data_IF_811184566987
#
_entry.id   IF_811184566987
#
_cell.length_a   1.000
_cell.length_b   1.000
_cell.length_c   1.000
_cell.angle_alpha   90.00
_cell.angle_beta   90.00
_cell.angle_gamma   90.00
#
_symmetry.space_group_name_H-M   'P 1'
#
loop_
_entity.id
_entity.type
_entity.pdbx_description
1 polymer ?
#
# COMPACT_ATOMS: atom_id res chain seq x y z
N UNK A 1 -10.09 2.72 -11.94
CA UNK A 1 -8.86 2.57 -12.89
C UNK A 1 -8.00 1.07 -12.74
N UNK A 2 -8.49 0.66 -13.53
CA UNK A 2 -7.83 -0.70 -13.82
C UNK A 2 -6.32 -0.50 -14.00
N UNK A 3 -5.38 -1.53 -12.67
CA UNK A 3 -3.97 -1.22 -12.92
C UNK A 3 -3.35 -2.68 -13.77
N UNK A 4 -3.01 -2.58 -14.83
CA UNK A 4 -2.37 -3.73 -15.58
C UNK A 4 -1.45 -4.32 -14.71
N UNK A 5 -1.53 -5.58 -14.62
CA UNK A 5 -0.06 -6.48 -14.11
C UNK A 5 1.40 -5.97 -14.57
N UNK A 6 2.45 -5.53 -13.95
CA UNK A 6 3.70 -4.83 -14.76
C UNK A 6 3.65 -3.11 -14.47
N UNK A 7 2.53 -2.77 -13.72
CA UNK A 7 2.36 -0.96 -14.52
C UNK A 7 3.16 -0.99 -13.06
N UNK A 8 3.44 -0.05 -12.78
CA UNK A 8 4.29 0.88 -10.97
C UNK A 8 2.76 0.52 -10.25
N UNK A 9 2.50 -0.39 -9.48
CA UNK A 9 1.48 -0.14 -8.44
C UNK A 9 1.22 1.22 -7.41
N UNK A 10 2.71 1.43 -7.20
CA UNK A 10 2.98 2.30 -5.99
C UNK A 10 2.69 3.83 -6.50
N UNK A 11 2.63 4.05 -7.89
CA UNK A 11 2.68 5.34 -8.32
C UNK A 11 1.09 5.89 -8.42
N UNK A 12 0.65 4.70 -8.87
CA UNK A 12 -1.36 5.45 -8.70
C UNK A 12 -1.54 4.93 -7.26
N UNK A 13 -0.78 3.98 -6.11
CA UNK A 13 -1.62 4.39 -4.77
C UNK A 13 -0.84 6.17 -4.44
N UNK A 14 -0.18 6.89 -5.35
CA UNK A 14 0.49 8.20 -5.02
C UNK A 14 -0.68 9.03 -5.38
N UNK A 15 -1.06 8.66 -6.65
CA UNK A 15 -2.03 9.33 -7.39
C UNK A 15 -3.15 9.57 -6.19
N UNK A 16 -3.44 8.15 -5.62
CA UNK A 16 -5.12 8.30 -4.68
C UNK A 16 -4.66 9.08 -3.79
N UNK A 17 -3.27 8.99 -3.06
CA UNK A 17 -2.74 9.80 -1.56
C UNK A 17 -3.20 11.29 -2.32
N UNK A 18 -2.72 11.42 -3.26
CA UNK A 18 -2.73 12.96 -3.68
C UNK A 18 -4.04 13.50 -3.96
N UNK A 19 -4.86 12.64 -4.26
CA UNK A 19 -6.05 13.75 -4.37
C UNK A 19 -6.81 13.60 -3.14
N UNK A 20 -6.50 12.68 -1.85
CA UNK A 20 -7.24 12.31 -0.73
C UNK A 20 -8.04 13.40 -0.39
N UNK A 21 -9.40 13.75 -0.15
CA UNK A 21 -10.30 14.87 0.58
C UNK A 21 -10.31 14.46 2.38
N UNK A 22 -9.97 13.16 2.80
CA UNK A 22 -10.34 13.25 3.78
C UNK A 22 -9.54 13.76 5.03
N UNK A 23 -9.64 13.99 6.23
CA UNK A 23 -9.05 14.44 7.20
C UNK A 23 -7.64 13.84 7.62
N UNK A 24 -7.97 12.42 7.30
CA UNK A 24 -6.93 11.86 7.38
C UNK A 24 -5.60 11.83 6.27
N UNK A 25 -4.41 12.68 6.40
CA UNK A 25 -3.68 12.74 5.74
C UNK A 25 -2.31 11.66 5.64
N UNK A 26 -2.32 10.27 4.89
CA UNK A 26 -0.96 9.68 5.28
C UNK A 26 -0.22 10.02 4.51
N UNK A 27 1.34 9.87 5.11
CA UNK A 27 2.48 10.57 4.81
C UNK A 27 3.20 9.38 4.40
N UNK A 28 2.84 7.51 4.48
CA UNK A 28 3.23 6.70 4.61
C UNK A 28 2.76 5.58 3.65
N UNK A 29 3.18 5.36 2.06
CA UNK A 29 2.99 4.34 1.45
C UNK A 29 3.32 2.71 1.52
N UNK A 30 2.50 1.51 2.03
CA UNK A 30 3.07 0.36 1.67
C UNK A 30 2.82 0.25 0.20
N UNK A 31 3.59 -0.17 -0.58
CA UNK A 31 3.86 -1.44 -1.53
C UNK A 31 4.49 -2.39 -2.19
N UNK A 32 3.81 -3.75 -2.62
CA UNK A 32 4.55 -4.86 -2.69
C UNK A 32 5.74 -4.43 -4.00
N UNK A 33 6.23 -5.80 -4.08
CA UNK A 33 7.67 -5.95 -4.57
C UNK A 33 8.04 -5.04 -5.78
N UNK A 34 7.08 -5.15 -6.52
CA UNK A 34 6.91 -4.69 -7.86
C UNK A 34 6.75 -2.68 -7.55
N UNK A 35 6.22 -2.20 -6.48
CA UNK A 35 6.56 -0.62 -6.03
C UNK A 35 7.82 -0.37 -6.08
N UNK A 36 9.06 -1.26 -5.87
CA UNK A 36 10.59 -0.88 -6.02
C UNK A 36 11.38 -0.04 -6.40
N UNK A 37 10.97 0.79 -7.41
CA UNK A 37 11.24 1.45 -8.69
C UNK A 37 11.92 2.52 -7.80
N UNK A 38 13.20 2.28 -8.79
CA UNK A 38 14.54 3.58 -8.17
C UNK A 38 14.00 5.01 -8.77
N UNK A 39 13.32 5.48 -9.82
CA UNK A 39 12.24 6.66 -9.96
C UNK A 39 11.09 6.99 -8.88
N UNK A 40 10.40 6.18 -8.49
CA UNK A 40 9.14 5.86 -7.83
C UNK A 40 9.81 6.33 -6.19
N UNK A 41 10.98 5.65 -5.31
CA UNK A 41 11.76 6.32 -4.48
C UNK A 41 11.66 7.50 -4.46
N UNK A 42 12.38 8.18 -5.90
CA UNK A 42 12.53 9.40 -5.95
C UNK A 42 11.99 10.44 -5.70
N UNK A 43 10.63 10.00 -6.68
CA UNK A 43 9.59 10.58 -7.15
C UNK A 43 8.74 11.25 -5.61
N UNK A 44 8.26 9.74 -4.69
CA UNK A 44 8.12 9.59 -3.28
C UNK A 44 8.61 10.26 -2.47
N UNK A 45 10.22 10.62 -2.52
CA UNK A 45 10.43 11.36 -1.26
C UNK A 45 10.06 12.76 -1.55
N UNK A 46 10.90 13.16 -2.92
CA UNK A 46 10.39 14.69 -3.38
C UNK A 46 8.89 14.95 -2.83
N UNK A 47 8.14 14.10 -2.67
CA UNK A 47 6.33 14.66 -2.71
C UNK A 47 6.40 14.84 -1.24
N UNK A 48 7.14 14.57 -0.27
CA UNK A 48 7.14 14.11 1.41
C UNK A 48 6.14 12.60 1.71
N UNK A 49 6.39 11.43 0.98
CA UNK A 49 6.00 10.37 0.74
C UNK A 49 7.10 9.24 1.38
N UNK A 50 6.81 8.51 2.22
CA UNK A 50 7.42 7.65 3.11
C UNK A 50 7.12 6.31 2.10
N UNK A 51 7.84 5.95 1.19
CA UNK A 51 7.68 4.64 0.63
C UNK A 51 7.98 3.47 1.35
N UNK A 52 6.90 2.59 1.75
CA UNK A 52 7.85 1.56 2.63
C UNK A 52 7.08 0.36 2.05
N UNK A 53 8.14 -0.15 1.11
CA UNK A 53 7.98 -1.62 0.13
C UNK A 53 8.14 -2.79 0.85
N UNK A 54 7.12 -3.64 0.60
CA UNK A 54 7.78 -5.20 1.19
C UNK A 54 9.02 -5.34 0.48
N UNK A 55 10.15 -6.30 1.13
CA UNK A 55 11.65 -6.63 0.79
C UNK A 55 11.56 -8.16 0.91
N UNK A 56 11.83 -8.25 -0.42
CA UNK A 56 12.27 -9.99 -0.31
C UNK A 56 13.43 -10.23 -1.03
N UNK A 57 14.51 -11.33 -0.36
CA UNK A 57 15.64 -10.82 -0.63
C UNK A 57 16.64 -10.04 -0.84
N UNK A 58 16.67 -8.96 0.77
CA UNK A 58 17.70 -7.75 0.40
C UNK A 58 18.69 -8.30 -0.17
N UNK A 59 19.32 -9.10 -0.54
CA UNK A 59 21.05 -9.12 -0.43
C UNK A 59 21.02 -9.17 -1.84
N UNK A 60 20.00 -8.89 -2.81
CA UNK A 60 20.11 -9.05 -4.38
C UNK A 60 20.18 -7.90 -4.81
N UNK A 61 19.71 -6.64 -4.30
CA UNK A 61 19.45 -5.28 -4.62
C UNK A 61 20.77 -5.00 -4.02
N UNK A 62 20.99 -3.60 -5.61
CA UNK A 62 22.21 -2.78 -5.01
C UNK A 62 21.97 -1.74 -4.26
N UNK A 63 22.89 -1.67 -3.43
CA UNK A 63 23.28 -0.29 -2.51
C UNK A 63 24.14 0.52 -3.42
N UNK A 64 24.15 1.60 -3.21
CA UNK A 64 24.60 2.80 -3.63
C UNK A 64 25.62 3.70 -2.91
N UNK A 65 26.82 4.00 -2.97
CA UNK A 65 27.84 4.54 -2.27
C UNK A 65 27.30 5.84 -2.17
N UNK A 66 27.84 6.95 -1.51
CA UNK A 66 27.72 8.52 -1.79
C UNK A 66 29.15 8.77 -2.53
N UNK A 67 30.01 8.01 -2.70
CA UNK A 67 31.67 8.30 -3.43
C UNK A 67 32.27 7.34 -3.44
N UNK A 68 32.85 6.94 -4.46
CA UNK A 68 33.52 5.85 -5.09
C UNK A 68 34.77 5.93 -3.67
N UNK A 69 35.54 6.53 -3.35
CA UNK A 69 36.46 6.23 -2.35
C UNK A 69 36.15 6.35 -0.96
N UNK A 70 34.61 6.06 -0.76
CA UNK A 70 34.38 5.78 0.78
C UNK A 70 34.65 4.06 0.88
N UNK A 71 34.75 3.67 2.04
CA UNK A 71 34.77 2.16 2.16
C UNK A 71 34.47 2.03 3.56
N UNK A 72 33.42 0.92 3.73
CA UNK A 72 32.97 0.57 5.06
C UNK A 72 33.50 -0.49 5.46
N UNK A 73 34.12 -1.27 6.44
CA UNK A 73 34.80 -1.87 7.31
C UNK A 73 33.84 -3.25 7.60
N UNK A 74 32.52 -2.94 7.74
CA UNK A 74 31.59 -4.65 8.15
C UNK A 74 30.53 -4.58 6.98
N UNK A 75 30.16 -3.83 5.79
CA UNK A 75 29.21 -3.59 4.86
C UNK A 75 29.90 -3.17 3.48
N UNK A 76 30.71 -3.16 3.39
CA UNK A 76 31.46 -2.59 2.08
C UNK A 76 30.83 -3.73 0.82
N UNK A 77 30.61 -4.96 1.56
CA UNK A 77 29.89 -5.96 -0.03
C UNK A 77 28.27 -5.72 -0.57
N UNK A 78 27.78 -4.43 0.20
CA UNK A 78 26.70 -4.35 0.22
C UNK A 78 26.45 -3.32 -1.00
N UNK A 79 27.29 -2.57 -1.14
CA UNK A 79 26.94 -1.57 -1.98
C UNK A 79 28.26 -2.03 -3.11
N UNK A 80 27.51 -1.62 -4.68
CA UNK A 80 28.21 -2.00 -6.07
C UNK A 80 28.15 -1.19 -7.03
N UNK A 81 27.42 0.03 -5.96
CA UNK A 81 27.79 1.23 -7.49
C UNK A 81 27.65 2.59 -6.57
N UNK A 82 27.72 3.88 -7.26
CA UNK A 82 27.65 5.16 -6.55
C UNK A 82 26.46 5.83 -6.91
N UNK A 83 26.23 6.80 -6.01
CA UNK A 83 24.79 7.80 -6.61
C UNK A 83 25.69 9.01 -7.62
N UNK A 84 25.12 9.15 -8.41
CA UNK A 84 25.20 10.08 -9.75
C UNK A 84 25.13 11.56 -8.84
N UNK A 85 25.92 12.01 -8.06
CA UNK A 85 24.98 13.40 -7.38
C UNK A 85 25.11 14.54 -8.29
N UNK A 86 26.21 14.52 -9.47
CA UNK A 86 25.74 15.79 -10.57
C UNK A 86 25.22 15.74 -11.06
N UNK A 87 24.25 14.36 -11.63
CA UNK A 87 23.07 14.58 -12.42
C UNK A 87 21.53 14.90 -11.89
N UNK A 88 21.84 14.67 -10.11
CA UNK A 88 20.60 14.96 -9.82
C UNK A 88 20.92 17.03 -9.67
N UNK A 89 22.45 17.21 -9.31
CA UNK A 89 22.33 18.73 -9.11
C UNK A 89 21.58 19.07 -10.52
N UNK A 90 22.45 18.60 -11.53
CA UNK A 90 22.11 19.52 -12.93
C UNK A 90 20.21 19.46 -13.17
N UNK A 91 19.67 18.21 -12.97
CA UNK A 91 18.14 18.12 -13.27
C UNK A 91 17.23 18.70 -11.89
N UNK A 92 17.98 19.39 -11.11
CA UNK A 92 17.06 19.46 -9.69
C UNK A 92 15.79 19.98 -9.89
N UNK A 93 16.24 21.41 -10.56
CA UNK A 93 14.97 22.51 -10.95
C UNK A 93 14.23 21.56 -11.81
N UNK A 94 14.41 20.59 -12.66
CA UNK A 94 13.26 20.18 -13.45
C UNK A 94 12.41 19.02 -12.23
N UNK A 95 13.38 18.74 -11.82
CA UNK A 95 12.47 17.40 -10.51
C UNK A 95 11.49 18.33 -9.53
N UNK A 96 12.05 19.44 -8.85
CA UNK A 96 10.98 20.12 -8.57
C UNK A 96 9.73 20.72 -9.50
N UNK A 97 10.55 21.27 -10.50
CA UNK A 97 8.91 21.62 -11.70
C UNK A 97 8.07 20.21 -11.71
N UNK A 98 8.54 19.32 -11.63
CA UNK A 98 8.04 18.11 -12.20
C UNK A 98 6.54 17.64 -10.81
N UNK A 99 7.45 17.79 -9.65
CA UNK A 99 7.11 17.38 -7.82
C UNK A 99 5.95 18.78 -7.85
N UNK A 100 6.28 20.21 -8.26
CA UNK A 100 5.09 21.52 -8.54
C UNK A 100 4.20 21.02 -9.20
N UNK A 101 4.27 20.53 -10.53
CA UNK A 101 3.19 20.13 -11.45
C UNK A 101 2.08 19.12 -10.79
N UNK A 102 2.55 18.01 -10.32
CA UNK A 102 1.33 16.59 -9.60
C UNK A 102 1.05 17.37 -8.14
N UNK A 103 1.55 18.25 -7.61
CA UNK A 103 0.80 19.08 -6.44
C UNK A 103 -0.11 19.94 -7.13
N UNK A 104 0.22 20.64 -7.75
CA UNK A 104 -1.09 21.31 -8.49
C UNK A 104 -1.96 21.00 -9.22
N UNK A 105 -2.28 19.16 -9.33
CA UNK A 105 -3.13 18.42 -9.87
C UNK A 105 -2.81 18.70 -11.25
N UNK A 106 -1.34 19.39 -12.02
CA UNK A 106 -1.83 19.41 -13.31
C UNK A 106 -1.47 18.58 -14.06
N UNK A 107 -0.74 17.55 -14.01
CA UNK A 107 -0.63 16.56 -14.05
C UNK A 107 -0.67 14.70 -13.20
N UNK A 108 -1.04 13.96 -13.55
CA UNK A 108 -0.81 12.52 -12.65
C UNK A 108 0.30 11.90 -12.24
N UNK A 109 0.57 11.64 -11.01
CA UNK A 109 2.12 10.59 -10.86
C UNK A 109 2.33 9.81 -11.66
N UNK A 110 1.19 9.08 -12.31
CA UNK A 110 1.31 7.49 -12.61
C UNK A 110 1.08 8.00 -14.45
N UNK A 111 0.85 8.98 -14.59
CA UNK A 111 0.81 9.17 -16.22
C UNK A 111 2.25 10.00 -16.68
N UNK A 112 2.85 10.79 -15.47
CA UNK A 112 4.27 10.74 -15.84
C UNK A 112 5.24 9.86 -16.19
N UNK A 113 5.21 9.15 -14.94
CA UNK A 113 5.91 8.09 -14.62
C UNK A 113 5.47 6.98 -15.66
N UNK A 114 4.80 6.70 -16.38
CA UNK A 114 4.45 5.71 -17.51
C UNK A 114 4.75 6.53 -18.34
N UNK A 115 5.10 7.67 -18.88
CA UNK A 115 5.43 8.27 -19.64
C UNK A 115 7.06 8.50 -19.61
N UNK A 116 7.67 8.52 -18.63
CA UNK A 116 9.31 8.78 -18.76
C UNK A 116 9.73 7.37 -18.88
N UNK A 117 9.27 6.62 -17.86
CA UNK A 117 9.34 4.88 -18.05
C UNK A 117 9.23 4.11 -19.63
N UNK A 118 8.89 4.76 -21.15
CA UNK A 118 8.60 4.25 -22.01
C UNK A 118 10.22 5.00 -22.61
N UNK A 119 10.70 6.02 -22.09
CA UNK A 119 11.68 6.82 -22.87
C UNK A 119 13.25 6.40 -22.06
N UNK A 120 12.81 5.55 -21.02
CA UNK A 120 13.91 5.46 -19.45
C UNK A 120 15.61 5.52 -20.04
N UNK A 121 15.89 4.79 -21.45
CA UNK A 121 17.38 5.04 -21.81
C UNK A 121 17.67 6.31 -22.14
N UNK A 122 16.69 6.87 -22.42
CA UNK A 122 17.33 8.27 -23.02
C UNK A 122 17.03 9.61 -22.69
N UNK A 123 15.82 9.52 -21.79
CA UNK A 123 15.39 10.00 -20.62
C UNK A 123 16.11 10.40 -19.68
N UNK A 124 16.69 11.82 -19.87
CA UNK A 124 17.73 12.76 -18.45
C UNK A 124 16.65 13.03 -17.32
N UNK A 125 15.64 13.33 -17.36
CA UNK A 125 14.98 13.48 -16.18
C UNK A 125 14.54 11.83 -15.26
N UNK A 126 14.43 11.11 -16.41
CA UNK A 126 14.27 9.72 -15.43
C UNK A 126 15.29 9.31 -15.13
N UNK A 127 16.58 9.48 -15.88
CA UNK A 127 17.60 9.03 -14.93
C UNK A 127 18.20 9.84 -14.06
N UNK A 128 17.56 11.21 -13.40
CA UNK A 128 17.60 11.63 -12.58
C UNK A 128 16.72 11.30 -11.20
N UNK A 129 15.55 11.73 -11.72
CA UNK A 129 14.78 10.26 -10.43
C UNK A 129 15.37 9.27 -10.41
N UNK A 130 15.64 8.43 -11.26
CA UNK A 130 16.70 6.71 -10.86
C UNK A 130 17.46 7.18 -9.78
N UNK A 131 18.52 8.00 -10.36
CA UNK A 131 19.61 8.80 -9.34
C UNK A 131 19.44 9.10 -8.10
N UNK A 132 18.57 9.71 -7.97
CA UNK A 132 17.89 10.53 -6.38
C UNK A 132 17.23 9.04 -5.48
N UNK A 133 16.87 8.29 -6.36
CA UNK A 133 16.00 6.92 -6.10
C UNK A 133 17.04 5.62 -5.78
N UNK A 134 17.74 5.91 -6.34
CA UNK A 134 19.23 5.07 -5.48
C UNK A 134 19.82 5.40 -4.26
N UNK A 135 19.59 6.82 -4.01
CA UNK A 135 20.21 7.09 -2.75
C UNK A 135 19.06 7.03 -1.95
N UNK A 136 17.66 7.37 -2.28
CA UNK A 136 16.61 7.49 -0.80
C UNK A 136 16.62 5.85 -0.63
N UNK A 137 16.54 4.99 -1.70
CA UNK A 137 16.23 3.56 -1.93
C UNK A 137 17.37 2.84 -0.86
N UNK A 138 18.61 3.47 -1.81
CA UNK A 138 19.81 2.47 -0.35
C UNK A 138 19.92 3.23 1.13
N UNK A 139 18.98 4.52 1.68
CA UNK A 139 19.12 4.63 3.31
C UNK A 139 17.63 3.79 3.59
N UNK A 140 17.19 3.61 3.06
CA UNK A 140 15.95 2.54 3.17
C UNK A 140 15.87 1.04 3.18
N UNK A 141 16.93 0.91 2.27
CA UNK A 141 17.12 -0.40 2.68
C UNK A 141 18.24 -0.91 4.08
N UNK A 142 18.80 0.18 4.14
CA UNK A 142 19.75 0.19 5.10
C UNK A 142 19.20 0.40 6.85
N UNK A 143 18.22 0.94 7.13
CA UNK A 143 17.69 0.95 7.81
C UNK A 143 16.36 -0.10 7.83
N UNK A 144 15.98 -0.91 6.75
CA UNK A 144 14.83 -1.97 6.89
C UNK A 144 16.04 -3.35 7.28
N UNK A 145 17.71 -2.96 7.14
CA UNK A 145 17.75 -4.27 7.87
C UNK A 145 18.38 -4.00 8.85
N UNK A 146 18.46 -2.61 9.79
CA UNK A 146 18.78 -2.26 10.84
C UNK A 146 18.17 -2.43 12.27
N UNK A 147 16.51 -2.19 11.13
CA UNK A 147 15.61 -1.83 12.33
C UNK A 147 14.52 -2.98 12.06
N UNK A 148 14.34 -3.64 13.36
CA UNK A 148 13.56 -4.38 13.59
C UNK A 148 11.78 -4.46 13.49
N UNK A 149 11.67 -3.73 14.31
CA UNK A 149 10.44 -2.85 14.54
C UNK A 149 9.95 -2.46 12.92
N UNK A 150 10.64 -1.76 12.04
CA UNK A 150 10.07 -1.13 10.72
C UNK A 150 9.72 -2.54 9.87
N UNK A 151 10.59 -3.81 10.58
CA UNK A 151 10.61 -4.93 9.24
C UNK A 151 9.26 -5.29 9.90
N UNK A 152 8.92 -5.32 11.02
CA UNK A 152 7.87 -6.14 11.70
C UNK A 152 6.43 -5.34 11.37
N UNK A 153 6.56 -3.82 11.10
CA UNK A 153 5.72 -2.93 10.44
C UNK A 153 5.38 -3.37 9.39
N UNK A 154 6.25 -3.80 8.37
CA UNK A 154 6.38 -3.66 6.93
C UNK A 154 5.21 -5.04 6.70
N UNK A 155 5.62 -5.97 7.13
CA UNK A 155 5.61 -6.86 7.35
C UNK A 155 4.15 -7.30 7.48
N UNK A 156 3.41 -6.76 8.34
CA UNK A 156 1.87 -7.16 9.09
C UNK A 156 1.21 -5.53 8.36
N UNK A 157 1.14 -4.90 7.98
CA UNK A 157 0.62 -4.21 6.83
C UNK A 157 0.71 -5.13 5.50
N UNK A 158 1.61 -5.83 5.09
CA UNK A 158 1.73 -6.70 4.00
C UNK A 158 0.36 -7.57 4.26
N UNK A 159 0.42 -8.51 5.44
CA UNK A 159 -0.45 -9.56 6.20
C UNK A 159 -1.69 -9.03 5.84
N UNK A 160 -2.17 -7.68 6.47
CA UNK A 160 -3.39 -7.34 6.74
C UNK A 160 -4.01 -6.94 4.97
N UNK A 161 -3.20 -6.12 3.91
CA UNK A 161 -3.55 -6.47 3.05
C UNK A 161 -3.70 -8.05 2.51
N UNK A 162 -2.68 -8.72 2.38
CA UNK A 162 -3.15 -10.12 1.79
C UNK A 162 -4.36 -11.09 2.59
N UNK A 163 -4.73 -10.58 3.44
CA UNK A 163 -5.90 -11.06 4.19
C UNK A 163 -7.35 -10.27 3.74
N UNK A 164 -7.15 -8.96 3.53
CA UNK A 164 -8.66 -8.47 2.84
C UNK A 164 -8.21 -9.21 1.25
N UNK A 165 -7.56 -9.15 0.72
CA UNK A 165 -7.60 -9.98 -0.55
C UNK A 165 -8.33 -11.35 -0.73
N UNK A 166 -7.50 -12.18 0.17
CA UNK A 166 -8.05 -13.40 0.55
C UNK A 166 -9.68 -13.56 1.20
N UNK A 167 -10.19 -12.79 1.84
CA UNK A 167 -11.09 -11.77 2.30
C UNK A 167 -12.26 -11.55 0.98
N UNK A 168 -12.13 -10.49 0.08
CA UNK A 168 -12.22 -9.76 -1.06
C UNK A 168 -12.64 -11.40 -1.96
N UNK A 169 -12.21 -11.92 -2.10
CA UNK A 169 -11.69 -13.11 -2.68
C UNK A 169 -12.80 -14.52 -2.72
N UNK A 170 -12.96 -14.26 -1.21
CA UNK A 170 -14.62 -15.34 -0.66
C UNK A 170 -15.61 -14.51 -1.25
N UNK A 171 -15.48 -13.46 -1.62
CA UNK A 171 -17.10 -12.62 -2.17
C UNK A 171 -17.29 -12.99 -3.46
N UNK A 172 -16.44 -13.33 -4.48
CA UNK A 172 -15.94 -12.92 -5.74
C UNK A 172 -16.84 -14.85 -6.20
N UNK A 173 -17.85 -14.14 -6.80
CA UNK A 173 -19.09 -15.41 -7.20
C UNK A 173 -18.69 -15.93 -8.72
N UNK A 174 -18.74 -17.05 -8.92
CA UNK A 174 -18.20 -17.00 -10.10
C UNK A 174 -16.88 -17.63 -10.71
N UNK A 175 -16.28 -18.46 -11.17
CA UNK A 175 -14.91 -18.28 -11.96
C UNK A 175 -13.30 -18.27 -11.25
N UNK A 176 -13.72 -17.97 -9.64
CA UNK A 176 -12.77 -18.07 -8.70
C UNK A 176 -11.78 -16.88 -8.58
N UNK A 177 -12.65 -15.44 -9.24
CA UNK A 177 -11.84 -14.51 -9.27
C UNK A 177 -11.46 -14.23 -10.84
N UNK A 178 -11.58 -15.02 -12.18
CA UNK A 178 -11.18 -15.11 -13.45
C UNK A 178 -12.52 -14.16 -14.18
N UNK A 179 -12.37 -13.03 -14.04
CA UNK A 179 -12.97 -11.99 -15.18
C UNK A 179 -13.08 -12.63 -16.47
N UNK A 180 -13.84 -13.24 -16.83
CA UNK A 180 -13.96 -13.79 -18.04
C UNK A 180 -13.96 -12.82 -19.41
N UNK A 181 -14.55 -11.70 -18.99
CA UNK A 181 -14.46 -10.33 -19.84
C UNK A 181 -13.34 -9.97 -19.92
N UNK A 182 -12.94 -9.61 -21.76
CA UNK A 182 -12.12 -8.42 -21.59
C UNK A 182 -12.54 -7.37 -22.03
N UNK A 183 -13.54 -6.50 -21.53
CA UNK A 183 -13.73 -5.73 -21.29
C UNK A 183 -13.30 -4.77 -20.31
N UNK A 184 -12.17 -4.03 -20.52
CA UNK A 184 -12.00 -2.74 -18.84
C UNK A 184 -13.04 -2.28 -17.94
N UNK A 185 -14.47 -2.34 -18.44
CA UNK A 185 -15.68 -1.67 -18.12
C UNK A 185 -16.15 -2.41 -16.76
N UNK A 186 -16.28 -3.63 -17.21
CA UNK A 186 -17.11 -4.98 -16.55
C UNK A 186 -16.11 -5.31 -15.98
N UNK A 187 -15.00 -5.64 -16.10
CA UNK A 187 -13.83 -5.64 -15.22
C UNK A 187 -13.42 -4.68 -13.51
N UNK A 188 -14.02 -3.42 -13.98
CA UNK A 188 -13.98 -2.49 -13.18
C UNK A 188 -15.42 -2.20 -12.41
N UNK A 189 -16.52 -2.58 -12.84
CA UNK A 189 -17.43 -3.29 -12.13
C UNK A 189 -17.54 -4.14 -11.43
N UNK A 190 -16.90 -5.18 -11.63
CA UNK A 190 -16.97 -6.50 -11.09
C UNK A 190 -16.37 -5.93 -9.39
N UNK A 191 -15.11 -5.45 -9.94
CA UNK A 191 -14.07 -5.41 -8.72
C UNK A 191 -14.85 -4.86 -7.76
N UNK A 192 -15.38 -3.52 -8.21
CA UNK A 192 -16.16 -2.26 -7.40
C UNK A 192 -17.34 -2.91 -6.46
N UNK A 193 -18.34 -4.10 -6.99
CA UNK A 193 -19.38 -4.76 -6.42
C UNK A 193 -18.29 -5.80 -5.39
N UNK A 194 -17.67 -6.33 -5.81
CA UNK A 194 -16.91 -7.19 -5.09
C UNK A 194 -16.13 -6.09 -3.61
N UNK A 195 -15.62 -5.48 -4.15
CA UNK A 195 -15.43 -4.66 -2.95
C UNK A 195 -16.19 -3.22 -1.66
N UNK A 196 -17.73 -3.30 -2.64
CA UNK A 196 -18.97 -3.12 -1.77
C UNK A 196 -19.23 -4.02 -1.17
N UNK A 197 -19.55 -5.27 -1.31
CA UNK A 197 -19.90 -6.52 -0.57
C UNK A 197 -19.22 -6.62 0.47
N UNK A 198 -17.50 -6.86 0.24
CA UNK A 198 -16.65 -6.89 0.85
C UNK A 198 -16.83 -5.84 2.13
N UNK A 199 -17.01 -4.97 1.83
CA UNK A 199 -17.22 -3.83 2.82
C UNK A 199 -17.80 -3.86 3.89
N UNK A 200 -19.29 -4.22 3.53
CA UNK A 200 -20.65 -4.50 3.98
C UNK A 200 -20.36 -5.55 4.98
N UNK A 201 -19.23 -6.55 5.04
CA UNK A 201 -19.66 -7.56 5.42
C UNK A 201 -18.54 -7.31 6.90
N UNK A 202 -17.32 -6.30 6.23
CA UNK A 202 -16.22 -6.07 7.36
C UNK A 202 -17.42 -5.41 8.40
N UNK A 203 -18.30 -4.52 8.23
CA UNK A 203 -18.51 -3.56 8.61
C UNK A 203 -19.39 -4.38 9.57
N UNK A 204 -20.37 -5.45 9.15
CA UNK A 204 -21.01 -6.38 9.65
C UNK A 204 -20.43 -6.70 10.88
N UNK A 205 -19.44 -7.81 10.50
CA UNK A 205 -18.35 -8.10 11.49
C UNK A 205 -18.35 -7.57 12.81
N UNK A 206 -17.60 -6.22 12.43
CA UNK A 206 -17.15 -5.37 13.30
C UNK A 206 -18.56 -4.59 14.53
N UNK A 207 -19.19 -4.64 13.72
CA UNK A 207 -20.56 -4.81 14.74
C UNK A 207 -21.16 -5.72 15.54
N UNK A 208 -21.17 -7.03 15.26
CA UNK A 208 -21.16 -8.11 15.85
C UNK A 208 -20.03 -8.79 16.78
N UNK A 209 -18.48 -8.35 16.16
CA UNK A 209 -17.50 -8.44 17.11
C UNK A 209 -17.76 -7.79 18.55
N UNK A 210 -17.76 -5.84 17.85
CA UNK A 210 -17.98 -5.34 18.92
C UNK A 210 -19.38 -5.75 20.11
N UNK A 211 -20.49 -5.91 19.75
CA UNK A 211 -21.54 -6.50 20.47
C UNK A 211 -21.30 -7.76 21.38
N UNK A 212 -20.44 -8.95 21.19
CA UNK A 212 -19.75 -9.84 21.74
C UNK A 212 -19.06 -9.60 22.65
N UNK A 213 -17.92 -8.77 22.30
CA UNK A 213 -17.23 -8.31 23.23
C UNK A 213 -17.81 -7.08 24.69
N UNK A 214 -18.96 -6.49 23.84
CA UNK A 214 -19.60 -6.10 25.02
C UNK A 214 -20.50 -6.52 25.78
N UNK A 215 -20.94 -8.03 25.37
CA UNK A 215 -21.66 -9.04 26.24
C UNK A 215 -20.75 -9.69 26.68
N UNK A 216 -19.67 -9.76 26.58
CA UNK A 216 -18.13 -10.53 27.59
C UNK A 216 -18.22 -9.80 28.00
N UNK A 217 -17.69 -8.25 28.28
CA UNK A 217 -17.38 -7.48 29.41
C UNK A 217 -18.33 -7.28 30.31
N UNK A 218 -19.94 -7.40 29.97
CA UNK A 218 -21.06 -7.20 31.35
C UNK A 218 -21.34 -8.58 31.50
N UNK A 219 -20.24 -9.84 31.27
CA UNK A 219 -20.40 -10.89 31.85
C UNK A 219 -19.10 -11.04 32.97
N UNK A 220 -18.11 -9.80 33.13
CA UNK A 220 -17.15 -9.94 34.01
C UNK A 220 -15.91 -9.98 33.23
N UNK A 221 -15.69 -10.17 32.24
CA UNK A 221 -14.59 -10.56 31.42
C UNK A 221 -13.77 -9.04 31.13
N UNK A 222 -12.41 -9.21 31.09
CA UNK A 222 -11.56 -7.88 31.16
C UNK A 222 -11.15 -8.08 29.92
N UNK A 223 -11.67 -7.38 28.78
CA UNK A 223 -10.91 -7.44 27.63
C UNK A 223 -10.22 -5.55 26.89
N UNK A 224 -8.67 -6.02 27.02
CA UNK A 224 -7.89 -4.97 26.80
C UNK A 224 -7.77 -4.50 25.18
N UNK A 225 -6.88 -3.33 25.29
CA UNK A 225 -6.83 -3.35 23.46
C UNK A 225 -5.56 -4.12 23.00
N UNK A 226 -4.83 -4.91 23.54
CA UNK A 226 -3.85 -6.03 23.20
C UNK A 226 -4.76 -6.97 22.74
N UNK A 227 -6.10 -7.86 23.37
CA UNK A 227 -6.82 -8.46 22.82
C UNK A 227 -7.31 -8.10 21.75
N UNK A 228 -8.15 -6.99 21.61
CA UNK A 228 -9.42 -6.73 20.35
C UNK A 228 -7.62 -6.68 18.73
N UNK A 229 -6.43 -6.24 19.40
CA UNK A 229 -5.32 -5.87 18.26
C UNK A 229 -4.88 -7.22 18.06
N UNK A 230 -5.77 -8.53 18.49
CA UNK A 230 -5.20 -9.82 17.75
C UNK A 230 -6.66 -10.26 16.77
N UNK A 231 -7.76 -9.45 16.79
CA UNK A 231 -8.97 -10.09 16.14
C UNK A 231 -8.67 -9.12 15.13
N UNK A 232 -9.57 -9.83 13.62
CA UNK A 232 -9.84 -9.20 12.25
C UNK A 232 -10.81 -9.51 12.30
N UNK A 233 -11.61 -8.17 11.16
CA UNK A 233 -12.95 -8.54 10.51
C UNK A 233 -13.17 -9.03 9.33
N UNK A 234 -12.14 -9.71 9.17
CA UNK A 234 -11.91 -10.64 7.88
C UNK A 234 -12.84 -12.16 7.68
N UNK A 235 -13.72 -12.27 8.89
CA UNK A 235 -13.90 -13.72 9.35
C UNK A 235 -15.06 -13.68 8.41
N UNK A 236 -14.99 -15.08 7.96
CA UNK A 236 -16.01 -15.62 7.00
C UNK A 236 -16.78 -17.23 7.21
N UNK A 237 -16.15 -17.27 8.28
CA UNK A 237 -16.90 -18.69 8.82
C UNK A 237 -18.52 -18.73 8.97
N UNK A 238 -19.17 -17.91 9.56
CA UNK A 238 -20.36 -17.46 9.92
C UNK A 238 -21.08 -17.00 8.24
N UNK A 239 -20.55 -16.39 7.40
CA UNK A 239 -21.00 -16.09 6.32
C UNK A 239 -21.53 -17.82 5.18
N UNK A 240 -22.75 -17.24 5.09
CA UNK A 240 -23.24 -18.48 3.99
C UNK A 240 -23.37 -17.90 2.86
N UNK A 241 -22.28 -18.54 2.21
CA UNK A 241 -22.29 -18.20 0.65
C UNK A 241 -22.93 -18.74 -0.32
N UNK A 242 -23.91 -19.64 -0.27
CA UNK A 242 -23.98 -20.49 -1.21
C UNK A 242 -25.67 -20.85 -0.42
N UNK A 243 -26.85 -21.26 -1.44
CA UNK A 243 -28.47 -21.91 -1.01
C UNK A 243 -28.95 -20.49 -1.28
N UNK A 244 -30.27 -20.74 -0.45
CA UNK A 244 -31.18 -19.70 -0.48
C UNK A 244 -30.81 -18.49 0.82
N UNK A 245 -31.61 -17.08 0.42
CA UNK A 245 -31.42 -15.91 1.50
C UNK A 245 -33.20 -16.00 1.57
N UNK A 246 -33.20 -15.67 2.33
CA UNK A 246 -34.62 -15.46 3.02
C UNK A 246 -34.43 -13.98 3.43
N UNK A 247 -34.46 -12.95 3.10
CA UNK A 247 -34.39 -11.43 3.18
C UNK A 247 -35.77 -10.93 3.36
N UNK A 248 -35.62 -10.38 4.99
CA UNK A 248 -36.81 -9.55 5.30
C UNK A 248 -36.48 -8.38 4.96
N UNK A 249 -36.80 -7.75 4.25
CA UNK A 249 -36.72 -6.31 4.06
C UNK A 249 -37.35 -5.20 4.55
N UNK A 250 -38.26 -5.46 6.01
CA UNK A 250 -39.14 -4.42 6.48
C UNK A 250 -38.32 -4.97 7.96
N UNK A 251 -37.39 -5.86 7.99
CA UNK A 251 -36.19 -5.84 9.65
C UNK A 251 -35.60 -4.51 9.49
N UNK A 252 -36.12 -4.02 10.50
CA UNK A 252 -35.32 -2.64 11.05
C UNK A 252 -33.59 -3.17 11.88
N UNK A 253 -32.74 -2.78 11.23
CA UNK A 253 -31.21 -3.51 11.92
C UNK A 253 -31.42 -3.00 13.13
N UNK A 254 -30.83 -3.71 14.34
CA UNK A 254 -30.65 -3.00 15.66
C UNK A 254 -29.57 -2.19 15.52
N UNK A 255 -29.77 -0.90 16.34
CA UNK A 255 -28.87 -0.22 16.90
C UNK A 255 -27.25 -0.69 17.26
N UNK A 256 -26.09 0.10 16.54
CA UNK A 256 -24.62 -0.32 17.11
C UNK A 256 -24.20 0.94 17.68
N UNK A 257 -23.24 0.39 18.48
CA UNK A 257 -22.72 1.35 19.41
C UNK A 257 -21.38 1.82 18.62
N UNK A 258 -20.83 3.17 18.52
CA UNK A 258 -19.47 3.67 17.97
C UNK A 258 -18.32 3.65 18.90
N UNK A 259 -18.53 3.39 19.77
CA UNK A 259 -17.66 3.83 21.39
C UNK A 259 -17.19 2.24 21.81
N UNK A 260 -16.53 1.59 21.88
CA UNK A 260 -16.21 0.58 23.21
C UNK A 260 -15.58 0.97 24.00
N UNK A 261 -15.58 0.62 25.24
CA UNK A 261 -14.91 1.05 26.31
C UNK A 261 -14.18 0.33 26.93
N UNK A 262 -13.27 -0.20 26.21
CA UNK A 262 -12.23 -0.94 27.12
C UNK A 262 -11.13 -1.00 28.31
N UNK A 263 -11.03 -1.89 28.85
CA UNK A 263 -10.01 -2.27 29.89
C UNK A 263 -8.36 -1.40 29.74
N UNK A 264 -8.13 -0.38 30.89
CA UNK A 264 -7.14 -0.49 30.60
C UNK A 264 -5.64 -1.30 31.51
#
# INVERSE_FOLDING_TARGET
HFIPCGVWEAVYIIDGLLKNTSDIQPDTVHADTQGQSLPVFGLSHLLGIQLMPRIRNWREYKFFRPDEDIRYEYIDALFRDTVDWDLIETHWKDLMQVVLSIKTGKIAASTLMRKLGNYSRKNRLYQAFKALGSAVRTLFLLQYISNRELREQITASTNKVEAYNGFAKYFFFGGEGVIADNDPVEQEKAVQYNDLVSNAVIFYNVVEQTRIMTSLMRQGWKITREDVAFLSPYVTSHVKRFGDYLIDVEAVPEPYETELALAG
#
